data_IF_062194883500
#
_entry.id   IF_062194883500
#
_cell.length_a   1.000
_cell.length_b   1.000
_cell.length_c   1.000
_cell.angle_alpha   90.00
_cell.angle_beta   90.00
_cell.angle_gamma   90.00
#
_symmetry.space_group_name_H-M   'P 1'
#
loop_
_entity.id
_entity.type
_entity.pdbx_description
1 polymer ?
#
# COMPACT_ATOMS: atom_id res chain seq x y z
N UNK A 1 28.84 -6.45 6.83
CA UNK A 1 28.05 -7.21 7.71
C UNK A 1 27.34 -6.09 8.68
N UNK A 2 28.23 -4.75 9.12
CA UNK A 2 28.16 -3.60 9.96
C UNK A 2 26.95 -2.33 9.46
N UNK A 3 27.15 -2.44 7.58
CA UNK A 3 26.32 -1.51 7.38
C UNK A 3 25.05 -2.29 7.67
N UNK A 4 24.39 -3.36 7.86
CA UNK A 4 23.08 -4.07 8.03
C UNK A 4 22.48 -3.92 9.47
N UNK A 5 23.22 -3.78 10.87
CA UNK A 5 23.31 -3.42 12.14
C UNK A 5 23.03 -1.83 11.97
N UNK A 6 23.98 -0.76 12.15
CA UNK A 6 23.57 0.10 11.41
C UNK A 6 22.11 0.90 11.45
N UNK A 7 21.60 0.41 9.88
CA UNK A 7 20.54 0.79 9.28
C UNK A 7 19.05 0.09 10.30
N UNK A 8 19.16 -0.67 11.15
CA UNK A 8 18.55 -1.01 12.15
C UNK A 8 18.35 -0.26 13.66
N UNK A 9 19.84 0.20 13.74
CA UNK A 9 19.36 1.72 14.78
C UNK A 9 18.10 2.52 14.58
N UNK A 10 17.52 2.23 15.64
CA UNK A 10 15.96 3.09 15.69
C UNK A 10 15.71 4.51 14.99
N UNK A 11 17.11 5.16 15.81
CA UNK A 11 17.60 6.50 15.17
C UNK A 11 17.55 6.94 13.74
N UNK A 12 18.49 5.66 12.95
CA UNK A 12 18.30 5.75 11.67
C UNK A 12 17.04 5.70 10.71
N UNK A 13 16.17 4.25 11.45
CA UNK A 13 14.84 3.96 10.61
C UNK A 13 13.57 5.81 10.99
N UNK A 14 13.89 6.18 11.97
CA UNK A 14 13.12 7.41 12.41
C UNK A 14 13.44 8.57 11.72
N UNK A 15 15.14 8.58 10.93
CA UNK A 15 15.15 10.01 10.28
C UNK A 15 14.57 9.63 9.03
N UNK A 16 15.26 8.48 8.55
CA UNK A 16 14.29 8.04 7.08
C UNK A 16 12.88 7.99 7.05
N UNK A 17 12.00 8.03 7.77
CA UNK A 17 10.77 8.15 8.14
C UNK A 17 10.00 9.78 7.97
N UNK A 18 11.11 10.44 8.92
CA UNK A 18 11.53 12.03 8.77
C UNK A 18 11.15 12.08 6.94
N UNK A 19 12.32 11.88 6.81
CA UNK A 19 12.42 12.45 5.28
C UNK A 19 11.09 12.60 4.36
N UNK A 20 10.83 10.68 4.53
CA UNK A 20 9.49 10.14 3.74
C UNK A 20 8.87 10.85 4.14
N UNK A 21 8.26 11.33 5.37
CA UNK A 21 7.16 11.99 5.95
C UNK A 21 6.99 13.40 5.24
N UNK A 22 8.46 14.39 4.81
CA UNK A 22 8.78 15.52 4.39
C UNK A 22 8.87 15.52 2.89
N UNK A 23 8.96 14.54 2.20
CA UNK A 23 8.72 14.66 0.94
C UNK A 23 7.86 14.27 0.58
N UNK A 24 7.04 13.16 1.41
CA UNK A 24 5.75 12.98 0.86
C UNK A 24 4.54 14.04 0.79
N UNK A 25 4.62 14.98 1.83
CA UNK A 25 4.31 16.05 2.29
C UNK A 25 4.32 17.37 1.27
N UNK A 26 5.70 17.61 1.03
CA UNK A 26 6.03 18.70 -0.21
C UNK A 26 5.52 18.26 -1.31
N UNK A 27 5.45 16.81 -1.62
CA UNK A 27 4.66 16.06 -3.09
C UNK A 27 3.19 16.19 -3.11
N UNK A 28 2.55 16.29 -2.13
CA UNK A 28 1.04 16.91 -2.22
C UNK A 28 0.73 18.11 -2.02
N UNK A 29 1.64 19.05 -1.60
CA UNK A 29 1.54 20.53 -1.69
C UNK A 29 2.05 21.02 -2.66
N UNK A 30 3.42 20.59 -3.44
CA UNK A 30 3.90 21.29 -4.44
C UNK A 30 3.21 20.05 -6.32
N UNK A 31 2.80 19.53 -5.65
CA UNK A 31 1.79 19.12 -7.24
C UNK A 31 0.99 19.34 -7.55
N UNK A 32 0.26 19.93 -7.08
CA UNK A 32 -1.35 20.69 -7.34
C UNK A 32 -0.70 21.90 -7.57
N UNK A 33 0.24 22.97 -6.80
CA UNK A 33 0.84 24.27 -7.13
C UNK A 33 1.08 24.50 -8.46
N UNK A 34 2.44 22.98 -9.11
CA UNK A 34 3.11 23.20 -10.47
C UNK A 34 2.00 22.84 -11.71
N UNK A 35 0.85 22.07 -11.08
CA UNK A 35 -0.65 22.06 -11.98
C UNK A 35 -0.89 23.15 -12.43
N UNK A 36 -1.07 24.17 -11.56
CA UNK A 36 -1.86 25.09 -11.51
C UNK A 36 -0.93 26.52 -12.37
N UNK A 37 0.22 26.61 -11.92
CA UNK A 37 1.26 27.24 -12.58
C UNK A 37 1.87 26.99 -13.67
N UNK A 38 2.57 25.78 -13.52
CA UNK A 38 3.51 25.30 -14.46
C UNK A 38 3.34 23.86 -15.15
N UNK A 39 1.84 23.94 -15.68
CA UNK A 39 1.22 22.43 -16.31
C UNK A 39 2.40 21.62 -17.11
N UNK A 40 2.79 22.41 -18.10
CA UNK A 40 3.91 21.99 -18.94
C UNK A 40 5.18 21.22 -18.52
N UNK A 41 5.50 21.43 -17.20
CA UNK A 41 6.20 20.61 -16.50
C UNK A 41 5.91 19.48 -15.68
N UNK A 42 4.60 19.02 -15.67
CA UNK A 42 3.98 17.84 -15.11
C UNK A 42 4.75 16.67 -15.97
N UNK A 43 4.91 16.57 -17.26
CA UNK A 43 5.55 15.31 -17.88
C UNK A 43 6.72 15.02 -17.69
N UNK A 44 7.51 16.01 -17.07
CA UNK A 44 9.10 16.40 -16.78
C UNK A 44 9.07 15.21 -16.01
N UNK A 45 7.99 16.18 -14.41
CA UNK A 45 8.35 15.58 -12.59
C UNK A 45 7.70 14.29 -12.97
N UNK A 46 6.78 14.21 -13.56
CA UNK A 46 6.21 12.55 -13.37
C UNK A 46 7.41 11.63 -13.94
N UNK A 47 8.23 11.84 -15.26
CA UNK A 47 9.00 11.06 -15.49
C UNK A 47 10.49 10.91 -14.56
N UNK A 48 11.06 11.76 -14.14
CA UNK A 48 11.91 12.37 -13.41
C UNK A 48 11.87 11.14 -12.11
N UNK A 49 10.50 11.96 -11.18
CA UNK A 49 10.17 11.14 -10.12
C UNK A 49 10.24 9.50 -9.98
N UNK A 50 9.22 9.12 -11.28
CA UNK A 50 8.92 7.64 -11.42
C UNK A 50 10.39 7.02 -11.88
N UNK A 51 11.24 7.13 -12.12
CA UNK A 51 12.77 7.39 -12.76
C UNK A 51 13.27 6.77 -11.41
N UNK A 52 13.45 7.51 -10.29
CA UNK A 52 14.09 7.67 -9.15
C UNK A 52 13.30 6.63 -8.57
N UNK A 53 11.39 6.91 -7.88
CA UNK A 53 11.14 5.96 -6.85
C UNK A 53 11.21 4.63 -7.08
N UNK A 54 11.18 4.16 -8.65
CA UNK A 54 11.04 2.83 -9.38
C UNK A 54 12.64 2.63 -9.15
N UNK A 55 13.69 3.47 -8.97
CA UNK A 55 14.70 2.64 -8.49
C UNK A 55 15.29 2.44 -7.62
N UNK A 56 14.70 3.44 -6.28
CA UNK A 56 14.85 3.21 -5.03
C UNK A 56 13.76 1.64 -4.57
N UNK A 57 12.76 1.74 -5.47
CA UNK A 57 12.14 0.30 -4.66
C UNK A 57 12.73 -0.61 -5.50
N UNK A 58 13.54 -0.97 -6.81
CA UNK A 58 14.16 -1.66 -6.99
C UNK A 58 15.26 -2.58 -6.24
N UNK A 59 16.00 -1.23 -5.11
CA UNK A 59 16.75 -1.56 -4.44
C UNK A 59 15.99 -2.13 -3.46
N UNK A 60 15.25 -1.60 -2.71
CA UNK A 60 14.32 -1.72 -1.41
C UNK A 60 13.85 -3.25 -1.70
N UNK A 61 13.04 -3.44 -3.16
CA UNK A 61 12.39 -4.91 -3.04
C UNK A 61 13.49 -6.30 -3.32
N UNK A 62 14.91 -6.19 -3.92
CA UNK A 62 15.67 -6.97 -3.87
C UNK A 62 16.24 -7.28 -2.75
N UNK A 63 16.19 -6.29 -1.57
CA UNK A 63 16.68 -6.92 -0.05
C UNK A 63 15.17 -7.50 0.15
N UNK A 64 14.21 -7.36 -0.03
CA UNK A 64 13.14 -8.14 0.53
C UNK A 64 12.79 -9.64 0.00
N UNK A 65 13.58 -9.48 -0.94
CA UNK A 65 13.20 -10.62 -1.85
C UNK A 65 11.76 -10.80 -2.49
N UNK A 66 11.43 -9.76 -3.10
CA UNK A 66 9.69 -8.69 -3.63
C UNK A 66 9.75 -7.90 -4.66
N UNK A 67 10.97 -8.54 -5.60
CA UNK A 67 11.18 -7.96 -6.70
C UNK A 67 10.58 -8.56 -8.31
N UNK A 68 9.49 -9.20 -8.22
CA UNK A 68 8.41 -9.66 -9.00
C UNK A 68 7.34 -8.77 -8.81
N UNK A 69 7.13 -7.87 -7.88
CA UNK A 69 6.13 -6.97 -7.34
C UNK A 69 6.47 -6.14 -8.80
N UNK A 70 7.79 -5.73 -8.87
CA UNK A 70 7.72 -4.64 -10.14
C UNK A 70 7.77 -4.53 -11.32
N UNK A 71 7.36 -6.13 -11.68
CA UNK A 71 6.65 -6.62 -12.80
C UNK A 71 5.14 -6.25 -12.72
N UNK A 72 5.03 -5.76 -11.44
CA UNK A 72 2.89 -5.33 -11.86
C UNK A 72 2.35 -4.14 -12.63
N UNK A 73 1.56 -4.56 -13.20
CA UNK A 73 0.63 -3.95 -14.67
C UNK A 73 1.18 -2.26 -14.39
N UNK A 74 0.74 -1.85 -12.82
CA UNK A 74 1.41 -0.53 -12.62
C UNK A 74 2.34 0.49 -13.20
N UNK A 75 3.83 -0.61 -13.12
CA UNK A 75 4.69 -0.08 -13.29
C UNK A 75 5.42 -0.37 -14.99
N UNK A 76 4.61 -1.41 -15.21
CA UNK A 76 4.24 -1.21 -17.02
C UNK A 76 3.88 -0.05 -17.53
N UNK A 77 2.76 0.47 -17.06
CA UNK A 77 1.89 1.19 -17.41
C UNK A 77 2.62 3.01 -17.42
N UNK A 78 3.27 3.11 -16.40
CA UNK A 78 3.78 4.20 -15.84
C UNK A 78 5.31 3.95 -17.01
N UNK A 79 5.70 3.16 -17.45
CA UNK A 79 6.59 3.07 -18.51
C UNK A 79 6.03 3.45 -19.90
N UNK A 80 4.87 2.95 -20.57
CA UNK A 80 4.46 2.81 -21.60
C UNK A 80 4.11 4.21 -21.58
N UNK A 81 3.56 5.54 -20.21
CA UNK A 81 3.24 6.46 -20.42
C UNK A 81 4.35 7.47 -20.45
N UNK A 82 5.40 7.06 -20.38
CA UNK A 82 6.49 7.18 -20.64
C UNK A 82 7.22 7.76 -22.03
N UNK A 83 6.80 6.29 -22.95
CA UNK A 83 7.28 6.40 -23.85
C UNK A 83 6.16 7.29 -24.81
N UNK A 84 4.90 7.17 -24.24
CA UNK A 84 3.74 8.36 -24.85
C UNK A 84 4.36 9.95 -25.27
N UNK A 85 5.04 10.24 -23.88
CA UNK A 85 5.14 11.52 -23.37
C UNK A 85 6.44 11.74 -24.24
N UNK A 86 7.52 11.03 -24.69
CA UNK A 86 8.48 11.55 -25.31
C UNK A 86 8.72 10.76 -26.86
N UNK A 87 8.29 9.62 -26.85
CA UNK A 87 8.49 8.65 -28.38
C UNK A 87 7.92 8.71 -29.04
N UNK A 88 6.51 8.78 -29.32
CA UNK A 88 5.50 8.44 -29.93
C UNK A 88 4.44 9.26 -29.48
N UNK A 89 4.48 10.61 -29.09
CA UNK A 89 3.27 11.62 -28.91
C UNK A 89 2.48 11.82 -30.07
N UNK A 90 2.96 11.22 -31.21
CA UNK A 90 2.00 11.43 -32.04
C UNK A 90 0.76 10.53 -32.50
N UNK A 91 0.92 9.19 -31.59
CA UNK A 91 0.24 8.14 -31.72
C UNK A 91 -0.90 8.02 -30.88
N UNK A 92 -2.17 8.36 -31.77
CA UNK A 92 -3.54 8.32 -31.08
C UNK A 92 -3.62 6.93 -30.54
N UNK A 93 -3.34 6.00 -31.03
CA UNK A 93 -3.47 4.71 -30.75
C UNK A 93 -2.78 4.72 -28.99
N UNK A 94 -1.81 4.54 -29.04
CA UNK A 94 -0.83 4.71 -28.02
C UNK A 94 -2.02 5.41 -26.58
N UNK A 95 -2.14 7.16 -27.02
CA UNK A 95 -2.70 7.70 -26.04
C UNK A 95 -4.11 7.45 -25.63
N UNK A 96 -5.29 6.76 -26.81
CA UNK A 96 -5.68 5.83 -26.11
C UNK A 96 -5.73 4.97 -25.09
N UNK A 97 -5.13 4.01 -25.70
CA UNK A 97 -4.62 2.85 -25.03
C UNK A 97 -3.91 3.33 -23.18
N UNK A 98 -3.06 4.28 -23.34
CA UNK A 98 -2.41 4.66 -21.82
C UNK A 98 -3.20 5.82 -21.09
N UNK A 99 -4.42 6.34 -22.12
CA UNK A 99 -5.31 6.95 -20.98
C UNK A 99 -6.17 5.68 -20.24
N UNK A 100 -6.95 4.79 -21.29
CA UNK A 100 -7.85 3.62 -20.80
C UNK A 100 -7.21 2.99 -19.55
N UNK A 101 -5.95 3.03 -19.72
CA UNK A 101 -5.05 1.83 -19.12
C UNK A 101 -4.65 2.88 -17.35
N UNK A 102 -4.25 3.74 -17.31
CA UNK A 102 -4.18 5.12 -16.16
C UNK A 102 -5.04 5.09 -15.68
N UNK A 103 -6.40 5.85 -16.24
CA UNK A 103 -7.69 6.25 -15.32
C UNK A 103 -8.82 5.10 -15.43
N UNK A 104 -8.68 3.68 -16.37
CA UNK A 104 -9.19 2.68 -15.88
C UNK A 104 -8.28 1.79 -14.34
N UNK A 105 -7.69 0.20 -14.79
CA UNK A 105 -7.58 -0.19 -13.59
C UNK A 105 -6.44 0.27 -13.05
N UNK A 106 -5.85 1.52 -13.68
CA UNK A 106 -4.49 1.61 -12.56
C UNK A 106 -5.37 2.96 -11.55
N UNK A 107 -5.93 3.90 -12.01
CA UNK A 107 -6.49 4.50 -11.03
C UNK A 107 -7.62 4.28 -9.88
N UNK A 108 -8.52 2.99 -10.69
CA UNK A 108 -9.41 2.41 -9.02
C UNK A 108 -9.12 1.31 -8.69
N UNK A 109 -7.30 0.79 -8.49
CA UNK A 109 -6.87 0.19 -7.98
C UNK A 109 -6.75 0.94 -6.62
N UNK A 110 -6.59 1.87 -6.39
CA UNK A 110 -6.38 3.04 -5.28
C UNK A 110 -7.31 2.68 -3.75
N UNK A 111 -8.89 2.45 -4.68
CA UNK A 111 -9.94 1.99 -4.02
C UNK A 111 -10.30 0.59 -3.82
N UNK A 112 -9.34 -0.28 -4.97
CA UNK A 112 -9.69 -2.00 -4.68
C UNK A 112 -8.52 -2.22 -4.27
N UNK A 113 -7.57 -1.97 -4.12
CA UNK A 113 -6.48 -2.48 -3.22
C UNK A 113 -6.30 -1.37 -1.68
N UNK A 114 -7.51 -0.55 -1.60
CA UNK A 114 -6.98 0.20 -0.24
C UNK A 114 -5.78 0.91 -0.81
N UNK A 115 -5.22 1.44 -1.54
CA UNK A 115 -3.82 2.15 -1.09
C UNK A 115 -4.32 3.42 -0.76
N UNK A 116 -2.82 3.92 0.59
CA UNK A 116 -3.25 4.63 1.81
C UNK A 116 -1.95 5.06 1.41
N UNK A 117 -2.01 6.61 1.94
CA UNK A 117 -1.14 7.86 1.69
C UNK A 117 -0.62 7.49 3.00
N UNK A 118 0.05 6.93 2.94
CA UNK A 118 0.82 6.64 4.67
C UNK A 118 2.16 7.43 4.37
N UNK A 119 2.39 8.97 4.75
CA UNK A 119 3.58 9.79 4.75
C UNK A 119 4.87 9.34 5.43
N UNK A 120 4.95 9.02 6.23
CA UNK A 120 6.09 7.92 6.98
C UNK A 120 6.98 7.05 6.30
N UNK A 121 5.69 6.42 5.43
CA UNK A 121 6.32 5.08 4.58
C UNK A 121 6.39 5.53 2.97
N UNK A 122 7.71 5.46 2.74
CA UNK A 122 8.37 5.44 1.09
C UNK A 122 7.36 4.71 0.36
N UNK A 123 7.55 3.26 0.63
CA UNK A 123 6.73 2.05 -0.41
C UNK A 123 5.17 2.74 -0.39
N UNK A 124 4.39 2.69 0.82
CA UNK A 124 3.14 3.14 0.34
C UNK A 124 2.77 4.55 -0.55
N UNK A 125 3.80 5.52 -0.08
CA UNK A 125 3.90 6.55 -0.65
C UNK A 125 4.16 6.61 -2.25
N UNK A 126 5.00 5.82 -2.76
CA UNK A 126 5.20 4.99 -3.80
C UNK A 126 4.20 4.30 -4.77
N UNK A 127 3.17 3.62 -3.85
CA UNK A 127 2.36 2.75 -4.21
C UNK A 127 1.20 4.00 -4.49
N UNK A 128 0.85 4.74 -4.02
CA UNK A 128 -0.16 6.27 -4.36
C UNK A 128 0.60 6.64 -5.56
N UNK A 129 2.01 7.06 -5.81
CA UNK A 129 2.08 7.91 -6.66
C UNK A 129 2.30 6.73 -8.17
N UNK A 130 2.42 5.56 -8.20
CA UNK A 130 2.55 4.44 -9.26
C UNK A 130 0.92 4.31 -9.93
N UNK A 131 -0.34 4.66 -9.09
CA UNK A 131 -1.00 4.41 -9.21
C UNK A 131 -1.76 6.23 -9.58
N UNK A 132 -1.57 7.26 -8.85
CA UNK A 132 -2.40 8.33 -9.07
C UNK A 132 -1.32 9.41 -10.28
N UNK A 133 -0.08 9.21 -10.21
CA UNK A 133 0.72 10.14 -11.55
C UNK A 133 0.32 10.02 -12.90
N UNK A 134 0.03 8.57 -13.40
CA UNK A 134 -0.08 8.41 -14.64
C UNK A 134 -1.12 9.18 -15.05
N UNK A 135 -2.42 8.95 -14.32
CA UNK A 135 -3.80 9.61 -14.80
C UNK A 135 -3.11 11.11 -14.48
N UNK A 136 -3.06 11.99 -13.57
CA UNK A 136 -2.41 12.88 -13.48
C UNK A 136 -1.85 13.72 -14.39
N UNK A 137 -0.79 12.88 -14.89
CA UNK A 137 -0.13 13.37 -15.94
C UNK A 137 -1.16 13.43 -17.00
N UNK A 138 -1.60 12.62 -17.59
CA UNK A 138 -2.54 12.28 -18.56
C UNK A 138 -3.74 13.44 -18.80
N UNK A 139 -3.85 14.04 -17.51
CA UNK A 139 -5.45 14.76 -17.40
C UNK A 139 -4.42 16.09 -17.61
N UNK A 140 -3.34 16.59 -17.44
CA UNK A 140 -2.55 17.71 -17.52
C UNK A 140 -2.31 17.94 -18.92
N UNK A 141 -1.37 17.01 -19.70
CA UNK A 141 -1.79 16.90 -21.12
C UNK A 141 -2.59 17.14 -21.85
N UNK A 142 -3.79 16.55 -21.51
CA UNK A 142 -5.37 16.74 -22.37
C UNK A 142 -6.03 17.88 -21.85
N UNK A 143 -6.10 18.61 -20.91
CA UNK A 143 -6.49 19.67 -20.13
C UNK A 143 -6.07 20.82 -20.13
N UNK A 144 -4.51 20.84 -19.71
CA UNK A 144 -4.31 21.92 -18.90
C UNK A 144 -2.73 22.49 -19.80
N UNK A 145 -2.38 21.96 -20.45
CA UNK A 145 -0.79 21.68 -21.05
C UNK A 145 -1.12 22.92 -22.33
N UNK A 146 -0.23 23.82 -21.87
CA UNK A 146 -0.46 24.89 -22.39
C UNK A 146 0.55 25.14 -24.21
N UNK A 147 -0.49 24.27 -25.08
CA UNK A 147 -0.07 24.08 -26.46
C UNK A 147 -1.13 24.19 -27.40
N UNK A 148 -1.83 25.22 -27.76
CA UNK A 148 -2.72 25.48 -28.26
C UNK A 148 -2.38 24.76 -30.11
N UNK A 149 -1.27 24.41 -30.42
CA UNK A 149 -1.30 23.85 -31.77
C UNK A 149 -0.75 22.85 -31.71
N UNK A 150 -0.66 22.06 -30.56
CA UNK A 150 -0.44 20.38 -30.94
C UNK A 150 0.97 19.98 -31.13
N UNK A 151 1.48 20.87 -31.04
CA UNK A 151 3.16 20.82 -31.13
C UNK A 151 3.98 19.40 -30.58
N UNK A 152 3.78 19.79 -29.40
CA UNK A 152 4.29 18.52 -28.85
C UNK A 152 3.33 17.18 -28.78
N UNK A 153 2.20 17.45 -27.95
CA UNK A 153 1.40 16.35 -28.39
C UNK A 153 0.26 15.87 -29.64
N UNK A 154 1.05 16.68 -30.72
CA UNK A 154 0.19 16.19 -31.61
C UNK A 154 -0.97 15.06 -31.60
N UNK A 155 -0.86 14.24 -31.31
CA UNK A 155 -2.10 12.83 -31.07
C UNK A 155 -3.62 13.36 -30.58
N UNK A 156 -3.27 14.80 -29.86
CA UNK A 156 -4.99 15.20 -29.07
C UNK A 156 -5.29 16.45 -30.32
N UNK A 157 -4.71 16.52 -31.37
CA UNK A 157 -5.61 17.50 -32.32
C UNK A 157 -6.70 17.29 -33.06
N UNK A 158 -6.93 16.20 -33.59
CA UNK A 158 -8.03 15.80 -33.85
C UNK A 158 -8.77 14.51 -32.86
N UNK A 159 -8.47 14.89 -31.81
CA UNK A 159 -8.96 13.22 -30.68
C UNK A 159 -9.79 14.22 -29.56
N UNK A 160 -10.91 14.79 -29.98
CA UNK A 160 -11.78 15.65 -28.76
C UNK A 160 -12.77 14.32 -28.26
N UNK A 161 -12.58 13.02 -28.47
CA UNK A 161 -13.55 12.19 -28.00
C UNK A 161 -12.11 10.79 -28.11
N UNK A 162 -12.55 9.88 -27.36
CA UNK A 162 -11.55 8.47 -27.80
C UNK A 162 -12.28 7.86 -28.78
N UNK A 163 -11.20 6.96 -29.98
CA UNK A 163 -11.98 6.29 -30.69
C UNK A 163 -12.24 5.06 -29.78
N UNK A 164 -13.77 5.00 -29.16
CA UNK A 164 -13.73 3.67 -28.71
C UNK A 164 -13.10 2.28 -28.44
N UNK A 165 -13.54 1.83 -29.92
CA UNK A 165 -13.34 0.88 -30.41
C UNK A 165 -11.33 0.11 -30.41
N UNK A 166 -10.90 1.24 -31.69
CA UNK A 166 -9.60 1.28 -31.23
C UNK A 166 -8.80 1.35 -29.80
N UNK A 167 -9.45 2.72 -29.28
CA UNK A 167 -8.43 2.55 -28.00
C UNK A 167 -8.47 1.29 -27.14
N UNK A 168 -10.04 0.87 -27.05
CA UNK A 168 -10.16 -0.56 -26.12
C UNK A 168 -8.95 -1.35 -27.14
N UNK A 169 -9.07 -1.39 -28.16
CA UNK A 169 -8.18 -2.51 -28.82
C UNK A 169 -6.40 -2.30 -28.48
N UNK A 170 -6.48 -1.46 -28.29
CA UNK A 170 -5.23 -1.29 -28.14
C UNK A 170 -4.39 -1.24 -26.52
N UNK A 171 -5.81 -0.87 -25.26
CA UNK A 171 -5.57 -1.23 -24.11
C UNK A 171 -5.54 -2.15 -23.90
N UNK A 172 -6.37 -3.13 -24.13
CA UNK A 172 -6.13 -4.84 -23.94
C UNK A 172 -5.61 -5.04 -24.50
N UNK A 173 -4.83 -5.18 -26.03
CA UNK A 173 -3.87 -5.39 -26.17
C UNK A 173 -2.73 -5.37 -25.60
N UNK A 174 -2.21 -4.15 -25.04
CA UNK A 174 -1.54 -4.31 -23.91
C UNK A 174 -1.70 -4.69 -22.63
N UNK A 175 -2.69 -4.93 -22.10
CA UNK A 175 -2.50 -5.57 -21.25
C UNK A 175 -2.44 -7.01 -20.86
N UNK A 176 -2.73 -7.73 -22.28
CA UNK A 176 -2.65 -9.12 -22.65
C UNK A 176 -1.09 -9.40 -22.66
N UNK A 177 -0.24 -8.67 -23.85
CA UNK A 177 1.03 -8.30 -23.99
C UNK A 177 1.56 -8.39 -22.33
N UNK A 178 0.99 -7.66 -21.47
CA UNK A 178 1.64 -7.41 -20.19
C UNK A 178 1.49 -8.81 -19.48
N UNK A 179 0.13 -8.92 -19.40
CA UNK A 179 -0.65 -10.28 -18.94
C UNK A 179 0.40 -11.46 -18.72
N UNK A 180 0.38 -11.60 -20.27
CA UNK A 180 1.11 -12.89 -21.00
C UNK A 180 2.66 -12.75 -20.30
N UNK A 181 3.17 -12.18 -20.91
CA UNK A 181 5.05 -11.75 -20.34
C UNK A 181 4.67 -11.97 -18.62
N UNK A 182 3.75 -11.80 -17.79
CA UNK A 182 4.00 -11.64 -16.33
C UNK A 182 3.70 -13.04 -16.05
N UNK A 183 2.52 -13.71 -16.61
CA UNK A 183 2.84 -15.25 -16.49
C UNK A 183 3.35 -16.19 -16.86
N UNK A 184 4.50 -15.97 -18.09
CA UNK A 184 5.76 -16.84 -18.73
C UNK A 184 6.56 -16.54 -17.64
N UNK A 185 6.66 -14.77 -17.29
CA UNK A 185 8.04 -14.85 -16.88
C UNK A 185 8.07 -15.60 -15.00
N UNK A 186 6.81 -14.85 -14.53
CA UNK A 186 7.01 -15.39 -13.05
C UNK A 186 6.26 -16.22 -12.61
N UNK A 187 5.20 -16.66 -13.30
CA UNK A 187 3.91 -17.73 -12.99
C UNK A 187 4.72 -18.87 -13.14
N UNK A 188 4.79 -19.08 -14.45
CA UNK A 188 5.76 -20.61 -15.30
C UNK A 188 7.34 -20.25 -14.93
N UNK A 189 8.00 -19.52 -15.29
CA UNK A 189 9.29 -19.79 -15.16
C UNK A 189 9.73 -19.83 -13.42
N UNK A 190 9.24 -19.05 -12.36
CA UNK A 190 9.92 -19.32 -10.76
C UNK A 190 8.66 -20.13 -10.21
N UNK A 191 8.13 -20.90 -10.82
CA UNK A 191 7.13 -22.05 -10.37
C UNK A 191 7.57 -22.30 -8.97
N UNK A 192 8.82 -23.17 -9.06
CA UNK A 192 9.50 -23.99 -7.49
C UNK A 192 9.81 -23.05 -6.86
N UNK A 193 10.19 -21.77 -6.69
CA UNK A 193 10.58 -21.17 -5.88
C UNK A 193 9.04 -20.43 -5.32
N UNK A 194 8.31 -20.03 -6.11
CA UNK A 194 7.32 -19.43 -5.34
C UNK A 194 6.41 -20.23 -4.64
N UNK A 195 6.54 -21.88 -5.28
CA UNK A 195 6.08 -22.86 -4.38
C UNK A 195 6.99 -23.27 -2.80
N UNK A 196 8.35 -23.02 -3.11
CA UNK A 196 9.20 -23.15 -1.92
C UNK A 196 9.08 -21.72 -1.08
N UNK A 197 8.01 -20.83 -1.25
CA UNK A 197 7.66 -19.42 -0.50
C UNK A 197 9.06 -18.63 -0.43
N UNK A 198 10.00 -18.80 -0.95
CA UNK A 198 11.11 -18.18 -1.52
C UNK A 198 11.01 -16.89 -1.54
N UNK A 199 9.78 -16.37 -2.78
CA UNK A 199 9.35 -15.25 -3.59
C UNK A 199 7.87 -15.20 -3.58
N UNK A 200 7.18 -13.74 -2.84
CA UNK A 200 5.95 -13.52 -3.25
C UNK A 200 6.01 -13.00 -4.15
N UNK A 201 5.00 -12.96 -5.00
CA UNK A 201 4.12 -12.64 -5.91
C UNK A 201 2.82 -11.71 -5.82
N UNK A 202 2.09 -11.14 -6.76
CA UNK A 202 0.93 -10.24 -6.25
C UNK A 202 0.01 -11.33 -6.28
N UNK A 203 -0.20 -12.36 -7.30
CA UNK A 203 -1.02 -14.06 -6.86
C UNK A 203 -1.32 -14.34 -5.64
N UNK A 204 0.26 -14.49 -5.31
CA UNK A 204 0.69 -14.99 -4.00
C UNK A 204 0.15 -14.48 -2.64
N UNK A 205 0.11 -12.90 -2.84
CA UNK A 205 0.00 -12.17 -2.10
C UNK A 205 -1.55 -11.74 -1.28
N UNK A 206 -2.52 -11.28 -2.76
CA UNK A 206 -3.76 -11.13 -2.68
C UNK A 206 -4.37 -12.43 -2.77
N UNK A 207 -3.81 -13.36 -3.00
CA UNK A 207 -5.11 -14.70 -3.14
C UNK A 207 -4.91 -15.28 -1.46
N UNK A 208 -3.88 -15.27 -0.64
CA UNK A 208 -3.83 -15.20 0.76
C UNK A 208 -3.92 -14.55 1.49
N UNK A 209 -4.14 -13.23 1.08
CA UNK A 209 -4.40 -12.30 1.97
C UNK A 209 -5.49 -12.30 2.71
N UNK A 210 -6.11 -12.40 4.34
CA UNK A 210 -7.28 -12.93 4.83
C UNK A 210 -8.03 -11.38 5.11
N UNK A 211 -7.41 -10.11 4.05
CA UNK A 211 -8.15 -9.31 3.83
C UNK A 211 -9.19 -8.96 2.46
N UNK A 212 -8.51 -9.79 2.16
CA UNK A 212 -8.92 -10.27 0.76
C UNK A 212 -10.48 -10.64 0.32
N UNK A 213 -11.09 -11.13 1.44
CA UNK A 213 -12.15 -12.30 1.48
C UNK A 213 -12.98 -12.41 0.46
N UNK A 214 -13.67 -11.14 -0.40
CA UNK A 214 -14.51 -11.66 -1.84
C UNK A 214 -13.55 -12.30 -2.77
N UNK A 215 -12.91 -11.05 -2.79
CA UNK A 215 -11.54 -11.97 -4.08
C UNK A 215 -10.70 -12.92 -4.13
N UNK A 216 -10.74 -13.38 -2.76
CA UNK A 216 -9.74 -14.35 -2.46
C UNK A 216 -10.92 -15.85 -2.65
N UNK A 217 -12.24 -15.68 -2.56
CA UNK A 217 -13.20 -16.69 -1.86
C UNK A 217 -14.16 -16.42 -3.94
N UNK A 218 -13.72 -15.36 -4.82
CA UNK A 218 -14.41 -15.69 -6.12
C UNK A 218 -12.94 -16.63 -7.22
N UNK A 219 -11.77 -16.01 -6.17
CA UNK A 219 -10.84 -16.98 -7.03
C UNK A 219 -10.92 -18.53 -6.76
N UNK A 220 -11.07 -18.77 -5.59
CA UNK A 220 -10.99 -19.93 -4.90
C UNK A 220 -12.66 -20.80 -5.82
N UNK A 221 -13.27 -20.05 -6.26
CA UNK A 221 -14.77 -20.84 -7.05
C UNK A 221 -14.67 -21.65 -7.57
N UNK A 222 -13.46 -21.79 -8.39
CA UNK A 222 -12.97 -23.59 -9.29
C UNK A 222 -12.09 -24.45 -8.66
N UNK A 223 -11.68 -24.49 -7.14
CA UNK A 223 -11.13 -24.85 -6.96
C UNK A 223 -9.37 -24.41 -6.72
N UNK A 224 -8.59 -24.80 -5.84
CA UNK A 224 -7.15 -23.94 -5.63
C UNK A 224 -6.59 -24.02 -6.91
N UNK A 225 -6.35 -25.16 -7.21
CA UNK A 225 -5.74 -25.62 -9.32
C UNK A 225 -6.05 -24.11 -9.75
N UNK A 226 -7.36 -23.68 -9.96
CA UNK A 226 -7.64 -22.89 -10.93
C UNK A 226 -7.78 -21.35 -10.50
N UNK A 227 -7.26 -20.65 -9.23
CA UNK A 227 -7.44 -19.99 -8.49
C UNK A 227 -6.20 -18.66 -9.57
N UNK A 228 -5.32 -18.96 -9.56
CA UNK A 228 -4.50 -17.79 -10.70
C UNK A 228 -5.23 -17.70 -12.01
N UNK A 229 -5.84 -18.87 -12.99
CA UNK A 229 -6.51 -18.57 -13.81
C UNK A 229 -7.94 -17.94 -14.19
N UNK A 230 -8.34 -18.23 -12.79
CA UNK A 230 -9.73 -17.41 -12.04
C UNK A 230 -9.42 -15.64 -11.94
N UNK A 231 -8.67 -15.63 -11.59
CA UNK A 231 -7.99 -14.03 -10.98
C UNK A 231 -7.47 -13.46 -12.07
N UNK A 232 -6.83 -13.89 -13.14
CA UNK A 232 -6.49 -13.61 -14.37
C UNK A 232 -7.71 -13.21 -14.79
N UNK A 233 -8.37 -14.16 -15.03
CA UNK A 233 -9.99 -13.64 -15.79
C UNK A 233 -10.43 -12.45 -14.95
N UNK A 234 -10.77 -12.73 -13.39
CA UNK A 234 -11.30 -11.82 -12.81
C UNK A 234 -10.49 -10.28 -13.50
N UNK A 235 -9.25 -10.14 -13.21
CA UNK A 235 -8.13 -8.72 -13.70
C UNK A 235 -8.52 -8.28 -15.15
N UNK A 236 -8.97 -9.27 -16.30
CA UNK A 236 -9.62 -8.73 -17.59
C UNK A 236 -10.73 -8.20 -17.15
N UNK A 237 -11.50 -8.82 -16.83
CA UNK A 237 -12.80 -8.16 -16.72
C UNK A 237 -13.02 -6.78 -15.86
N UNK A 238 -12.37 -6.81 -14.73
CA UNK A 238 -11.89 -5.31 -14.05
C UNK A 238 -11.62 -4.27 -14.92
N UNK A 239 -10.05 -4.73 -15.42
CA UNK A 239 -9.66 -3.82 -16.83
C UNK A 239 -10.36 -3.28 -17.35
N UNK A 240 -11.49 -4.04 -18.35
CA UNK A 240 -12.56 -3.89 -19.44
C UNK A 240 -13.50 -3.01 -18.87
N UNK A 241 -14.12 -3.34 -17.15
CA UNK A 241 -15.42 -2.11 -16.79
C UNK A 241 -14.75 -0.92 -16.51
N UNK A 242 -13.53 -0.83 -15.73
CA UNK A 242 -12.60 0.27 -15.13
C UNK A 242 -12.59 1.26 -16.34
N UNK A 243 -11.86 0.57 -17.92
CA UNK A 243 -11.47 1.36 -19.07
C UNK A 243 -13.37 1.49 -19.89
N UNK A 244 -14.28 1.17 -19.21
CA UNK A 244 -15.59 2.21 -19.39
C UNK A 244 -15.00 3.51 -18.88
N UNK A 245 -15.20 3.43 -17.83
CA UNK A 245 -15.37 4.66 -17.12
C UNK A 245 -14.04 5.64 -17.74
N UNK A 246 -13.22 5.20 -17.62
CA UNK A 246 -12.05 6.16 -18.83
C UNK A 246 -12.51 6.73 -19.54
N UNK A 247 -13.19 6.09 -20.57
CA UNK A 247 -13.82 6.69 -22.07
C UNK A 247 -14.87 7.78 -21.49
N UNK A 248 -15.26 8.03 -20.35
CA UNK A 248 -16.73 9.17 -20.21
C UNK A 248 -14.82 9.95 -19.84
N UNK A 249 -14.50 9.76 -18.55
CA UNK A 249 -13.64 10.48 -18.24
C UNK A 249 -12.32 11.39 -19.27
N UNK A 250 -12.56 11.06 -20.56
CA UNK A 250 -11.62 11.46 -21.11
C UNK A 250 -12.66 12.85 -22.00
N UNK A 251 -13.73 12.69 -21.93
CA UNK A 251 -14.85 13.60 -22.61
C UNK A 251 -14.95 14.54 -21.77
N UNK A 252 -14.93 14.38 -20.82
CA UNK A 252 -15.57 15.74 -19.69
C UNK A 252 -14.54 16.06 -18.59
N UNK A 253 -14.53 17.04 -19.06
CA UNK A 253 -12.89 17.72 -17.92
C UNK A 253 -13.55 17.47 -16.24
N UNK A 254 -14.82 17.92 -16.16
CA UNK A 254 -15.51 18.30 -14.91
C UNK A 254 -15.60 16.73 -14.08
N UNK A 255 -15.85 15.97 -14.53
CA UNK A 255 -15.92 14.46 -14.46
C UNK A 255 -14.64 13.65 -13.79
N UNK A 256 -13.65 13.71 -14.68
CA UNK A 256 -12.18 13.59 -14.48
C UNK A 256 -11.68 14.42 -13.18
N UNK A 257 -11.81 15.96 -13.29
CA UNK A 257 -11.49 16.20 -12.20
C UNK A 257 -11.75 15.65 -10.71
N UNK A 258 -13.03 15.36 -10.34
CA UNK A 258 -13.95 14.95 -9.34
C UNK A 258 -13.63 13.35 -9.31
N UNK A 259 -13.27 12.64 -10.46
CA UNK A 259 -12.72 11.39 -10.40
C UNK A 259 -11.14 11.32 -9.80
N UNK A 260 -10.45 12.17 -10.08
CA UNK A 260 -9.17 12.65 -9.61
C UNK A 260 -8.99 12.66 -8.08
N UNK A 261 -9.92 13.69 -7.67
CA UNK A 261 -9.73 14.26 -6.52
C UNK A 261 -10.20 13.38 -5.47
N UNK A 262 -11.24 12.69 -6.08
CA UNK A 262 -12.22 11.76 -5.10
C UNK A 262 -11.37 10.24 -5.02
N UNK A 263 -10.32 10.06 -5.84
CA UNK A 263 -9.44 8.98 -5.81
C UNK A 263 -8.29 9.42 -4.33
N UNK A 264 -7.84 10.90 -4.84
CA UNK A 264 -6.73 11.44 -4.02
C UNK A 264 -7.12 11.29 -2.04
N UNK A 265 -8.33 11.89 -1.93
CA UNK A 265 -9.37 11.57 -0.84
C UNK A 265 -9.09 10.42 -0.48
N UNK A 266 -9.48 9.40 -1.29
CA UNK A 266 -10.04 7.85 -0.90
C UNK A 266 -7.82 7.41 -0.38
N UNK A 267 -7.44 7.90 -0.64
CA UNK A 267 -6.31 7.52 -0.42
C UNK A 267 -5.57 8.41 0.98
N UNK A 268 -5.93 9.03 1.18
CA UNK A 268 -5.91 10.51 2.31
C UNK A 268 -6.77 9.45 3.46
N UNK A 269 -7.82 9.65 3.10
CA UNK A 269 -8.42 8.26 4.42
C UNK A 269 -8.62 7.11 4.70
N UNK A 270 -7.95 6.40 3.54
CA UNK A 270 -6.88 4.90 4.18
C UNK A 270 -5.99 5.03 4.30
N UNK A 271 -5.24 6.18 4.40
CA UNK A 271 -3.91 6.93 5.20
C UNK A 271 -4.33 6.87 6.91
N UNK A 272 -5.21 7.89 6.83
CA UNK A 272 -5.95 7.98 8.27
C UNK A 272 -6.42 7.13 9.07
N UNK A 273 -7.25 6.19 8.41
CA UNK A 273 -7.64 5.10 8.78
C UNK A 273 -6.39 4.10 9.07
N UNK A 274 -5.24 3.77 8.48
CA UNK A 274 -3.88 3.41 9.42
C UNK A 274 -3.34 3.86 10.08
N UNK A 275 -3.47 5.21 10.18
CA UNK A 275 -2.90 6.04 11.54
C UNK A 275 -3.49 5.58 12.70
N UNK A 276 -4.63 5.96 12.74
CA UNK A 276 -5.80 5.72 13.61
C UNK A 276 -6.61 4.12 14.36
N UNK A 277 -6.32 3.16 12.94
CA UNK A 277 -6.99 1.48 13.96
C UNK A 277 -5.37 0.92 13.85
N UNK A 278 -4.66 0.94 12.88
CA UNK A 278 -3.63 0.05 12.87
C UNK A 278 -2.82 0.36 14.22
N UNK A 279 -1.99 1.44 13.74
CA UNK A 279 -0.97 2.68 14.48
C UNK A 279 -1.69 2.18 16.38
N UNK A 280 -2.73 3.03 16.18
CA UNK A 280 -2.90 2.78 17.93
C UNK A 280 -3.37 1.73 18.23
N UNK A 281 -3.86 0.47 17.59
CA UNK A 281 -4.09 -1.06 18.48
C UNK A 281 -2.95 -1.69 18.55
N UNK A 282 -1.48 -1.35 17.57
CA UNK A 282 0.08 -1.48 17.73
C UNK A 282 0.28 -1.13 18.71
N UNK A 283 0.17 0.25 19.12
CA UNK A 283 0.99 1.42 20.62
C UNK A 283 0.06 0.56 21.61
N UNK A 284 -1.01 0.39 21.79
CA UNK A 284 -1.80 -0.30 22.96
C UNK A 284 -1.12 -1.93 23.22
N UNK A 285 -1.10 -2.59 22.26
CA UNK A 285 -0.84 -4.25 22.34
C UNK A 285 0.74 -3.67 22.72
N UNK A 286 1.47 -3.02 22.46
CA UNK A 286 3.16 -2.95 22.78
C UNK A 286 2.64 -2.48 24.40
N UNK A 287 2.09 -1.16 24.75
CA UNK A 287 1.54 -0.73 25.74
C UNK A 287 1.07 -2.28 27.27
N UNK A 288 -0.02 -2.45 26.60
CA UNK A 288 -0.07 -3.90 27.28
C UNK A 288 0.86 -4.84 28.04
N UNK A 289 1.58 -5.34 26.77
CA UNK A 289 2.69 -5.88 27.09
C UNK A 289 3.79 -5.52 27.52
N UNK A 290 4.20 -4.20 27.43
CA UNK A 290 4.92 -3.31 28.64
C UNK A 290 4.66 -3.82 29.87
N UNK A 291 3.04 -3.58 30.10
CA UNK A 291 2.85 -3.25 31.44
C UNK A 291 2.60 -4.89 32.19
N UNK A 292 1.95 -5.82 31.36
CA UNK A 292 2.49 -6.73 31.83
C UNK A 292 3.93 -7.35 32.02
N UNK A 293 4.61 -7.06 30.97
CA UNK A 293 6.39 -7.47 31.56
C UNK A 293 6.75 -6.88 32.70
N UNK A 294 6.38 -5.40 33.73
CA UNK A 294 6.83 -4.51 34.55
C UNK A 294 5.84 -5.27 35.40
N UNK A 295 4.75 -5.72 35.19
CA UNK A 295 4.10 -6.40 36.28
C UNK A 295 4.75 -7.70 36.83
N UNK A 296 4.75 -8.25 35.64
CA UNK A 296 6.07 -9.63 36.19
C UNK A 296 7.08 -9.34 36.52
N UNK A 297 7.75 -8.55 36.63
CA UNK A 297 9.33 -8.05 37.01
C UNK A 297 8.71 -7.55 38.31
N UNK A 298 7.86 -6.45 38.85
CA UNK A 298 7.76 -6.49 40.46
C UNK A 298 7.16 -7.99 40.88
N UNK A 299 6.16 -8.57 40.65
CA UNK A 299 6.43 -9.87 41.62
C UNK A 299 7.22 -10.58 41.27
N UNK A 300 7.88 -11.11 40.38
CA UNK A 300 9.50 -11.19 40.57
C UNK A 300 10.22 -10.95 42.02
N UNK A 301 10.14 -9.07 42.10
CA UNK A 301 11.25 -9.07 42.84
C UNK A 301 10.47 -9.10 44.11
N UNK A 302 9.59 -9.23 44.72
CA UNK A 302 8.34 -9.11 45.69
C UNK A 302 8.36 -10.58 46.10
N UNK A 303 8.80 -11.76 45.39
CA UNK A 303 8.85 -13.06 46.07
C UNK A 303 10.49 -13.40 45.94
N UNK A 304 11.16 -12.99 45.38
CA UNK A 304 12.47 -12.80 46.06
C UNK A 304 12.89 -12.07 46.77
N UNK A 305 12.05 -11.36 47.34
CA UNK A 305 12.56 -10.43 48.80
C UNK A 305 11.69 -11.08 50.07
N UNK A 306 10.54 -11.48 49.66
CA UNK A 306 9.91 -12.56 50.83
C UNK A 306 10.64 -14.06 50.83
N UNK A 307 11.36 -14.56 49.76
CA UNK A 307 12.09 -15.57 49.84
C UNK A 307 13.25 -15.19 50.95
N UNK A 308 14.11 -13.99 50.65
CA UNK A 308 15.05 -13.11 51.58
C UNK A 308 14.80 -13.29 53.01
N UNK A 309 13.86 -12.61 53.25
CA UNK A 309 13.30 -12.26 54.71
C UNK A 309 12.50 -13.70 55.34
N UNK A 310 12.54 -14.50 54.84
CA UNK A 310 11.93 -15.92 55.51
C UNK A 310 13.01 -16.47 56.03
N UNK A 311 14.22 -16.59 55.46
CA UNK A 311 15.59 -17.15 55.76
C UNK A 311 16.42 -16.20 57.07
N UNK A 312 15.65 -14.98 57.37
CA UNK A 312 16.13 -14.53 58.73
C UNK A 312 15.26 -15.03 60.08
N UNK A 313 14.80 -15.66 59.55
CA UNK A 313 13.54 -15.52 60.64
C UNK A 313 13.12 -16.76 62.11
N UNK A 314 14.91 -18.03 61.74
CA UNK A 314 14.68 -18.95 62.56
C UNK A 314 15.75 -19.47 63.25
N UNK A 315 15.81 -18.72 64.58
CA UNK A 315 16.49 -18.72 65.45
C UNK A 315 16.39 -17.95 66.66
N UNK A 316 15.02 -18.15 67.52
CA UNK A 316 15.16 -18.03 69.11
C UNK A 316 13.51 -18.12 69.51
N UNK A 317 13.34 -19.04 70.38
CA UNK A 317 13.84 -19.49 71.42
C UNK A 317 12.56 -19.08 72.63
N UNK A 318 11.67 -20.19 72.76
CA UNK A 318 11.13 -20.61 73.84
C UNK A 318 10.43 -19.82 75.00
N UNK A 319 9.21 -19.81 75.48
CA UNK A 319 8.91 -19.34 76.80
C UNK A 319 7.18 -18.54 77.15
N UNK A 320 6.58 -19.85 77.19
CA UNK A 320 6.02 -19.62 78.56
C UNK A 320 4.33 -18.92 78.92
N UNK A 321 3.50 -18.52 78.69
CA UNK A 321 2.49 -19.05 79.90
C UNK A 321 1.00 -18.15 79.65
N UNK A 322 0.18 -19.20 80.43
CA UNK A 322 -1.21 -18.85 80.05
C UNK A 322 -2.53 -17.99 79.77
N UNK A 323 -3.60 -18.73 79.66
CA UNK A 323 -5.12 -18.37 80.08
C UNK A 323 -5.87 -17.19 79.33
N UNK A 324 -7.02 -17.26 78.84
CA UNK A 324 -8.17 -18.28 78.69
C UNK A 324 -9.49 -17.38 78.07
N UNK A 325 -10.59 -18.03 77.61
CA UNK A 325 -11.68 -17.41 77.27
C UNK A 325 -12.02 -17.63 75.55
N UNK A 326 -12.92 -18.68 75.42
CA UNK A 326 -14.11 -18.37 74.96
C UNK A 326 -14.80 -17.72 73.86
N UNK A 327 -15.86 -18.16 72.97
CA UNK A 327 -16.67 -17.57 72.21
C UNK A 327 -16.57 -17.01 70.46
N UNK A 328 -17.11 -18.37 69.81
CA UNK A 328 -17.48 -18.34 68.48
C UNK A 328 -17.98 -17.17 67.53
N UNK A 329 -18.74 -18.01 66.17
CA UNK A 329 -18.47 -17.07 65.22
C UNK A 329 -19.40 -16.36 64.43
N UNK A 330 -19.10 -15.09 63.66
CA UNK A 330 -19.65 -14.69 62.87
C UNK A 330 -19.40 -14.83 60.87
N UNK A 331 -20.30 -15.95 60.19
CA UNK A 331 -20.57 -15.57 58.92
C UNK A 331 -20.66 -14.05 58.12
N UNK A 332 -20.36 -12.99 57.61
CA UNK A 332 -21.08 -12.67 56.32
C UNK A 332 -20.48 -12.07 55.34
N UNK A 333 -20.70 -12.16 53.62
CA UNK A 333 -21.25 -11.59 52.52
C UNK A 333 -20.00 -10.56 52.28
N UNK A 334 -19.64 -10.83 50.91
CA UNK A 334 -20.52 -10.54 49.33
C UNK A 334 -20.41 -9.43 49.31
N UNK A 335 -20.49 -9.52 47.71
CA UNK A 335 -20.56 -8.18 46.35
C UNK A 335 -19.03 -7.76 46.22
N UNK A 336 -19.02 -7.73 44.66
CA UNK A 336 -19.83 -7.90 43.66
C UNK A 336 -18.84 -7.84 42.14
N UNK A 337 -18.88 -8.30 41.26
CA UNK A 337 -18.50 -8.26 40.20
C UNK A 337 -19.73 -7.19 39.36
N UNK A 338 -19.30 -6.18 38.58
CA UNK A 338 -19.82 -5.55 37.56
C UNK A 338 -19.33 -5.10 36.31
N UNK A 339 -19.70 -5.09 35.13
CA UNK A 339 -19.18 -5.57 34.06
C UNK A 339 -18.23 -4.48 33.35
#
# INVERSE_FOLDING_TARGET
MIWKQQMKKASVVRFMDKIAFTLGMLECCCTPWVISQYPEWIPFVHTFQSSILIVVRYFLYKRKSWHFFLLDMCYFVNVVVIMYLYVFPQSQALLGAVWLLSHGPLAFAIVTWRNSLVLHSLDKVTSVYIHMSPPITLYVVRWLYPDPNYTRFSALKDMPVLPTSSSLTYAIALYLTWQVAYYVFVVVRQKEKIKAGKRVTSYTWLLNDPKAGVISKVAHTFGEKYSIITFMGMQLIYTFVTCLFALLSYKYFRLNTVFLVGLFLVSVWNGASYYMEVFSKQYEKQLNKLAEEVSSAVAANQRAHDSAGAGAGETTGNGDRHSSVEAEPQKSASAKKDD
#
